data_IF_405065745329
#
_entry.id   IF_405065745329
#
_cell.length_a   1.000
_cell.length_b   1.000
_cell.length_c   1.000
_cell.angle_alpha   90.00
_cell.angle_beta   90.00
_cell.angle_gamma   90.00
#
_symmetry.space_group_name_H-M   'P 1'
#
loop_
_entity.id
_entity.type
_entity.pdbx_description
1 polymer ?
#
# COMPACT_ATOMS: atom_id res chain seq x y z
N UNK A 1 4.53 -32.66 -23.27
CA UNK A 1 3.44 -32.30 -24.35
C UNK A 1 3.39 -30.62 -24.65
N UNK A 2 3.32 -30.26 -25.96
CA UNK A 2 3.89 -29.16 -26.11
C UNK A 2 1.94 -28.35 -26.45
N UNK A 3 1.12 -28.50 -25.97
CA UNK A 3 0.02 -27.65 -25.83
C UNK A 3 0.07 -26.25 -25.11
N UNK A 4 -0.23 -25.46 -25.77
CA UNK A 4 -0.37 -24.06 -25.18
C UNK A 4 -1.11 -24.38 -23.42
N UNK A 5 -0.30 -23.42 -22.50
CA UNK A 5 -1.15 -23.48 -21.19
C UNK A 5 -2.65 -22.88 -20.96
N UNK A 6 -2.87 -21.17 -22.14
CA UNK A 6 -4.06 -20.75 -22.20
C UNK A 6 -4.05 -20.61 -23.76
N UNK A 7 -4.93 -20.79 -24.14
CA UNK A 7 -5.84 -20.89 -25.55
C UNK A 7 -6.96 -19.74 -26.07
N UNK A 8 -6.41 -17.94 -26.24
CA UNK A 8 -7.48 -17.12 -25.97
C UNK A 8 -8.79 -17.56 -27.08
N UNK A 9 -10.22 -17.57 -26.32
CA UNK A 9 -11.24 -17.83 -26.87
C UNK A 9 -11.97 -19.12 -27.10
N UNK A 10 -10.58 -20.00 -26.87
CA UNK A 10 -10.57 -21.75 -27.18
C UNK A 10 -10.06 -22.59 -25.36
N UNK A 11 -11.39 -22.67 -24.63
CA UNK A 11 -11.19 -23.18 -23.65
C UNK A 11 -10.97 -24.81 -23.62
N UNK A 12 -11.21 -25.13 -24.99
CA UNK A 12 -11.00 -26.75 -24.70
C UNK A 12 -9.69 -27.08 -25.36
N UNK A 13 -9.32 -26.35 -25.98
CA UNK A 13 -8.06 -26.17 -26.74
C UNK A 13 -6.52 -25.93 -25.62
N UNK A 14 -7.24 -25.29 -24.21
CA UNK A 14 -6.41 -24.68 -22.99
C UNK A 14 -5.79 -25.87 -22.01
N UNK A 15 -4.61 -26.24 -21.82
CA UNK A 15 -4.24 -27.40 -21.31
C UNK A 15 -4.49 -27.07 -19.74
N UNK A 16 -4.56 -25.65 -19.39
CA UNK A 16 -5.53 -25.57 -18.35
C UNK A 16 -6.72 -25.81 -17.90
N UNK A 17 -7.54 -25.69 -18.84
CA UNK A 17 -8.88 -26.62 -18.70
C UNK A 17 -8.77 -28.05 -18.85
N UNK A 18 -7.90 -28.45 -19.41
CA UNK A 18 -7.56 -30.37 -19.09
C UNK A 18 -7.37 -30.39 -18.05
N UNK A 19 -6.52 -29.75 -17.32
CA UNK A 19 -6.24 -30.04 -15.82
C UNK A 19 -7.04 -29.90 -14.62
N UNK A 20 -7.62 -28.64 -14.92
CA UNK A 20 -8.77 -28.05 -13.72
C UNK A 20 -9.56 -29.53 -13.89
N UNK A 21 -10.24 -30.05 -15.20
CA UNK A 21 -11.34 -30.69 -14.77
C UNK A 21 -11.10 -32.34 -15.06
N UNK A 22 -9.46 -32.50 -15.08
CA UNK A 22 -9.19 -33.81 -15.11
C UNK A 22 -9.52 -34.46 -13.43
N UNK A 23 -9.66 -35.99 -13.91
CA UNK A 23 -10.07 -36.56 -12.77
C UNK A 23 -8.67 -37.58 -12.33
N UNK A 24 -7.85 -37.66 -13.26
CA UNK A 24 -6.55 -38.27 -12.80
C UNK A 24 -5.67 -37.22 -11.58
N UNK A 25 -5.46 -37.27 -10.68
CA UNK A 25 -4.22 -37.18 -9.29
C UNK A 25 -2.69 -36.77 -10.11
N UNK A 26 -2.39 -37.29 -10.80
CA UNK A 26 -1.12 -36.85 -11.49
C UNK A 26 -1.24 -35.53 -12.11
N UNK A 27 -2.39 -35.17 -12.76
CA UNK A 27 -2.51 -34.78 -13.62
C UNK A 27 -4.00 -33.17 -13.30
N UNK A 28 -4.40 -33.60 -12.25
CA UNK A 28 -5.57 -32.77 -12.02
C UNK A 28 -4.65 -31.31 -11.49
N UNK A 29 -5.00 -30.15 -11.26
CA UNK A 29 -4.87 -28.54 -10.95
C UNK A 29 -5.81 -28.02 -10.03
N UNK A 30 -5.58 -27.42 -8.91
CA UNK A 30 -4.34 -27.97 -8.07
C UNK A 30 -4.02 -29.53 -7.50
N UNK A 31 -2.91 -29.78 -7.69
CA UNK A 31 -2.65 -30.82 -7.05
C UNK A 31 -3.40 -31.04 -5.70
N UNK A 32 -3.87 -32.47 -5.61
CA UNK A 32 -4.35 -33.36 -4.31
C UNK A 32 -3.55 -32.83 -2.94
N UNK A 33 -2.35 -32.94 -3.10
CA UNK A 33 -1.51 -32.52 -2.10
C UNK A 33 -1.53 -30.92 -1.24
N UNK A 34 -2.15 -29.86 -2.19
CA UNK A 34 -2.07 -28.77 -1.16
C UNK A 34 -4.04 -28.82 -0.83
N UNK A 35 -4.68 -29.47 -0.83
CA UNK A 35 -6.17 -29.88 -0.26
C UNK A 35 -6.66 -28.48 -0.54
N UNK A 36 -6.79 -27.84 -1.78
CA UNK A 36 -7.32 -26.64 -2.58
C UNK A 36 -7.82 -26.96 -3.90
N UNK A 37 -9.29 -28.22 -3.55
CA UNK A 37 -9.27 -28.49 -5.03
C UNK A 37 -10.37 -27.23 -5.41
N UNK A 38 -10.72 -27.32 -6.43
CA UNK A 38 -11.26 -26.14 -7.63
C UNK A 38 -12.62 -26.35 -7.08
N UNK A 39 -13.90 -25.61 -6.88
CA UNK A 39 -15.14 -25.69 -6.94
C UNK A 39 -15.46 -25.27 -8.41
N UNK A 40 -16.69 -25.81 -9.01
CA UNK A 40 -17.27 -25.94 -10.12
C UNK A 40 -17.52 -24.50 -10.62
N UNK A 41 -17.86 -23.63 -9.59
CA UNK A 41 -18.21 -21.84 -10.28
C UNK A 41 -16.77 -21.53 -10.42
N UNK A 42 -15.65 -22.04 -9.94
CA UNK A 42 -14.70 -21.79 -10.05
C UNK A 42 -13.69 -21.74 -11.55
N UNK A 43 -14.04 -23.01 -11.37
CA UNK A 43 -13.58 -24.17 -13.06
C UNK A 43 -14.38 -22.99 -13.92
N UNK A 44 -16.00 -22.89 -13.78
CA UNK A 44 -16.70 -22.05 -14.43
C UNK A 44 -15.94 -20.29 -14.91
N UNK A 45 -15.62 -20.00 -13.87
CA UNK A 45 -14.68 -18.50 -13.88
C UNK A 45 -13.66 -19.00 -14.92
N UNK A 46 -13.05 -19.86 -14.50
CA UNK A 46 -11.98 -19.99 -15.62
C UNK A 46 -11.99 -20.36 -16.87
N UNK A 47 -13.30 -21.05 -17.17
CA UNK A 47 -13.86 -21.53 -18.70
C UNK A 47 -14.13 -20.14 -18.96
N UNK A 48 -15.10 -19.53 -18.52
CA UNK A 48 -15.65 -18.44 -19.48
C UNK A 48 -14.28 -17.25 -19.41
N UNK A 49 -13.59 -17.05 -18.56
CA UNK A 49 -12.46 -16.23 -18.85
C UNK A 49 -11.61 -16.45 -20.03
N UNK A 50 -10.85 -17.36 -20.25
CA UNK A 50 -10.76 -18.01 -21.75
C UNK A 50 -11.67 -17.68 -22.53
N UNK A 51 -12.92 -17.84 -22.71
CA UNK A 51 -13.81 -17.74 -23.81
C UNK A 51 -13.67 -16.46 -24.32
N UNK A 52 -13.69 -15.40 -23.27
CA UNK A 52 -13.60 -13.71 -23.32
C UNK A 52 -12.28 -13.29 -24.24
N UNK A 53 -11.62 -14.44 -24.03
CA UNK A 53 -10.35 -13.97 -24.69
C UNK A 53 -8.88 -13.97 -23.92
N UNK A 54 -9.18 -14.13 -23.10
CA UNK A 54 -7.77 -14.55 -21.30
C UNK A 54 -7.36 -13.39 -21.45
N UNK A 55 -7.93 -12.28 -21.20
CA UNK A 55 -7.43 -11.50 -21.24
C UNK A 55 -6.85 -10.88 -20.20
N UNK A 56 -4.95 -11.10 -20.02
CA UNK A 56 -4.82 -10.55 -18.82
C UNK A 56 -4.10 -9.48 -18.48
N UNK A 57 -4.06 -8.48 -17.78
CA UNK A 57 -3.89 -7.29 -17.30
C UNK A 57 -2.14 -7.50 -16.42
N UNK A 58 -1.38 -6.83 -17.30
CA UNK A 58 0.20 -6.25 -16.40
C UNK A 58 0.09 -6.72 -14.70
N UNK A 59 0.60 -6.89 -14.30
CA UNK A 59 0.88 -6.49 -13.07
C UNK A 59 1.32 -4.91 -12.40
N UNK A 60 0.40 -4.46 -11.68
CA UNK A 60 0.13 -3.15 -11.39
C UNK A 60 1.89 -2.58 -11.18
N UNK A 61 2.60 -2.82 -10.59
CA UNK A 61 3.92 -3.01 -10.47
C UNK A 61 4.97 -2.56 -11.68
N UNK A 62 4.63 -3.12 -12.88
CA UNK A 62 4.90 -2.60 -13.92
C UNK A 62 3.97 -1.48 -15.21
N UNK A 63 3.20 -0.74 -14.43
CA UNK A 63 2.42 -0.13 -14.90
C UNK A 63 3.37 1.53 -14.69
N UNK A 64 3.34 2.01 -15.42
CA UNK A 64 3.90 3.47 -15.30
C UNK A 64 2.42 3.94 -14.77
N UNK A 65 2.88 4.85 -13.55
CA UNK A 65 1.98 5.81 -13.01
C UNK A 65 1.48 6.80 -14.21
N UNK A 66 0.35 6.93 -13.66
CA UNK A 66 -0.35 8.00 -14.54
C UNK A 66 -1.31 9.00 -13.60
N UNK A 67 -0.89 10.14 -13.94
CA UNK A 67 -1.86 11.02 -12.73
C UNK A 67 -3.62 11.13 -13.06
N UNK A 68 -4.12 10.80 -12.07
CA UNK A 68 -5.36 10.68 -12.62
C UNK A 68 -6.27 11.82 -12.14
N UNK A 69 -7.45 12.10 -12.86
CA UNK A 69 -7.90 13.40 -12.66
C UNK A 69 -8.44 13.01 -11.95
N UNK A 70 -8.80 14.85 -11.10
CA UNK A 70 -9.31 15.44 -9.93
C UNK A 70 -10.92 15.09 -9.88
N UNK A 71 -11.00 14.46 -8.84
CA UNK A 71 -12.46 13.76 -8.59
C UNK A 71 -13.44 15.47 -7.87
N UNK A 72 -14.17 15.43 -8.55
CA UNK A 72 -15.35 16.09 -7.98
C UNK A 72 -16.16 16.53 -6.79
N UNK A 73 -15.84 17.22 -5.56
CA UNK A 73 -16.23 16.94 -4.00
C UNK A 73 -17.19 18.22 -4.17
N UNK A 74 -18.10 18.08 -2.88
CA UNK A 74 -19.57 18.80 -2.92
C UNK A 74 -18.77 20.02 -1.44
N UNK A 75 -18.22 19.48 -0.65
CA UNK A 75 -17.14 20.80 0.04
C UNK A 75 -16.18 21.43 -0.61
N UNK A 76 -16.20 22.36 -1.41
CA UNK A 76 -14.86 22.65 -1.98
C UNK A 76 -14.13 23.55 -1.24
N UNK A 77 -14.42 23.77 0.19
CA UNK A 77 -13.61 24.94 0.95
C UNK A 77 -12.82 24.39 1.65
N UNK A 78 -13.01 23.09 2.08
CA UNK A 78 -12.35 22.02 3.12
C UNK A 78 -11.08 21.52 2.07
N UNK A 79 -10.63 20.99 1.10
CA UNK A 79 -9.66 20.71 0.44
C UNK A 79 -8.46 22.18 0.44
N UNK A 80 -7.08 21.49 0.95
CA UNK A 80 -6.15 22.59 0.80
C UNK A 80 -4.67 22.42 -0.02
N UNK A 81 -5.43 20.84 -0.71
CA UNK A 81 -4.37 20.57 -1.82
C UNK A 81 -5.12 19.60 -2.57
N UNK A 82 -4.77 18.69 -3.87
CA UNK A 82 -5.61 18.37 -4.80
C UNK A 82 -5.60 16.77 -4.01
N UNK A 83 -4.58 16.24 -2.91
CA UNK A 83 -4.59 15.02 -2.39
C UNK A 83 -6.02 14.97 -1.29
N UNK A 84 -6.32 16.31 -1.04
CA UNK A 84 -7.53 16.39 0.28
C UNK A 84 -8.43 16.18 -0.84
N UNK A 85 -8.78 15.96 -1.76
CA UNK A 85 -10.18 15.76 -2.58
C UNK A 85 -9.72 14.41 -3.26
N UNK A 86 -9.48 13.53 -3.21
CA UNK A 86 -9.39 12.14 -3.25
C UNK A 86 -9.77 11.62 -1.65
N UNK A 87 -9.17 11.80 -0.61
CA UNK A 87 -9.66 11.77 0.71
C UNK A 87 -11.16 12.42 1.01
N UNK A 88 -11.71 13.71 0.56
CA UNK A 88 -13.22 14.27 1.10
C UNK A 88 -14.12 13.11 -0.13
N UNK A 89 -13.69 12.91 -1.55
CA UNK A 89 -14.32 12.26 -2.12
C UNK A 89 -14.76 10.84 -1.37
N UNK A 90 -13.92 10.13 -0.78
CA UNK A 90 -14.25 9.03 0.09
C UNK A 90 -15.23 9.03 1.25
N UNK A 91 -14.68 9.94 1.81
CA UNK A 91 -15.37 10.71 2.98
C UNK A 91 -17.63 10.76 2.70
N UNK A 92 -17.21 11.75 1.69
CA UNK A 92 -18.57 11.70 1.04
C UNK A 92 -19.05 10.40 0.16
N UNK A 93 -18.60 9.52 -0.16
CA UNK A 93 -19.25 8.48 -0.38
C UNK A 93 -19.45 7.49 0.53
N UNK A 94 -18.54 7.82 1.78
CA UNK A 94 -19.05 7.02 2.87
C UNK A 94 -20.28 7.58 3.99
N UNK A 95 -20.87 8.50 3.49
CA UNK A 95 -21.47 9.39 4.45
C UNK A 95 -21.03 10.31 5.68
N UNK A 96 -19.55 10.48 5.56
CA UNK A 96 -18.57 10.86 6.33
C UNK A 96 -18.67 12.57 6.18
N UNK A 97 -18.11 13.06 7.33
CA UNK A 97 -17.69 14.71 7.13
C UNK A 97 -16.06 14.81 8.05
N UNK A 98 -15.25 15.55 7.49
CA UNK A 98 -13.93 15.57 7.97
C UNK A 98 -14.23 16.00 9.33
N UNK A 99 -13.26 15.65 10.59
CA UNK A 99 -12.99 16.00 11.74
C UNK A 99 -12.40 17.49 11.62
N UNK A 100 -12.75 18.07 12.79
CA UNK A 100 -12.23 19.04 12.86
C UNK A 100 -10.42 19.41 12.63
N UNK A 101 -10.04 20.67 12.52
CA UNK A 101 -8.42 20.82 12.62
C UNK A 101 -7.79 20.17 14.01
N UNK A 102 -6.75 18.96 13.66
CA UNK A 102 -6.34 19.22 15.13
C UNK A 102 -5.54 20.35 16.09
N UNK A 103 -5.70 20.53 16.99
CA UNK A 103 -5.12 21.77 17.82
C UNK A 103 -3.82 21.90 17.50
N UNK A 104 -2.86 22.60 17.66
CA UNK A 104 -1.43 23.17 17.41
C UNK A 104 -0.54 22.42 18.09
N UNK A 105 -0.53 22.17 19.09
CA UNK A 105 0.06 21.16 19.58
C UNK A 105 0.38 19.66 19.45
N UNK A 106 -1.21 19.26 19.31
CA UNK A 106 -1.24 18.06 18.69
C UNK A 106 -0.95 17.81 17.08
N UNK A 107 -1.05 18.95 16.48
CA UNK A 107 -0.19 18.33 14.95
C UNK A 107 1.17 18.97 14.93
N UNK A 108 2.06 19.47 15.93
CA UNK A 108 3.43 19.13 16.27
C UNK A 108 3.77 18.06 16.62
N UNK A 109 2.83 17.44 17.49
CA UNK A 109 3.26 16.03 18.03
C UNK A 109 3.51 15.15 16.76
N UNK A 110 2.15 15.39 16.67
CA UNK A 110 1.91 14.05 15.09
C UNK A 110 3.25 13.94 13.90
N UNK A 111 2.79 15.44 13.84
CA UNK A 111 4.34 15.70 13.00
C UNK A 111 5.74 15.10 13.00
N UNK A 112 6.09 15.52 14.35
CA UNK A 112 7.40 15.25 15.17
C UNK A 112 7.43 13.53 14.61
N UNK A 113 6.49 12.95 15.11
CA UNK A 113 6.56 10.77 15.49
C UNK A 113 6.63 10.32 13.93
N UNK A 114 5.88 11.25 13.40
CA UNK A 114 5.80 10.70 11.77
C UNK A 114 7.02 11.49 10.78
N UNK A 115 7.76 12.09 11.21
CA UNK A 115 9.34 12.88 10.59
C UNK A 115 10.35 12.03 10.80
N UNK A 116 10.49 12.50 12.31
CA UNK A 116 11.63 11.83 13.50
C UNK A 116 11.38 11.03 13.93
N UNK A 117 10.23 10.24 14.40
CA UNK A 117 9.64 9.23 15.56
C UNK A 117 10.18 9.84 17.04
N UNK A 118 10.39 11.09 17.35
CA UNK A 118 10.62 11.66 18.34
C UNK A 118 9.68 12.52 18.68
N UNK A 119 8.85 12.80 19.76
CA UNK A 119 8.10 13.59 20.53
C UNK A 119 8.71 15.03 20.64
N UNK A 120 8.12 16.19 20.42
CA UNK A 120 8.56 17.40 20.23
C UNK A 120 9.17 18.06 22.30
N UNK A 121 10.09 18.11 22.42
CA UNK A 121 10.31 18.78 23.80
C UNK A 121 9.48 20.27 24.19
N UNK A 122 9.51 20.17 25.27
CA UNK A 122 8.67 21.49 26.05
C UNK A 122 9.44 22.74 25.65
N UNK A 123 10.44 22.91 25.50
CA UNK A 123 11.39 23.82 24.61
C UNK A 123 11.01 24.37 23.24
N UNK A 124 10.88 22.76 22.21
CA UNK A 124 10.10 23.13 21.06
C UNK A 124 8.50 23.48 20.97
N UNK A 125 7.82 22.91 21.76
CA UNK A 125 6.63 23.07 21.80
C UNK A 125 5.89 24.98 21.99
N UNK A 126 7.32 25.29 23.16
CA UNK A 126 7.07 26.80 23.53
C UNK A 126 7.50 27.64 22.36
N UNK A 127 8.37 27.38 21.55
CA UNK A 127 9.22 27.80 20.22
C UNK A 127 7.91 28.01 19.01
N UNK A 128 7.28 26.71 19.34
CA UNK A 128 6.29 26.72 17.94
C UNK A 128 4.97 27.74 18.23
N UNK A 129 4.48 27.49 19.66
CA UNK A 129 3.74 28.57 20.30
C UNK A 129 3.88 30.00 19.80
N UNK A 130 5.14 30.41 19.89
CA UNK A 130 5.40 31.65 20.30
C UNK A 130 5.95 32.08 18.43
N UNK A 131 5.94 30.57 17.85
CA UNK A 131 6.62 31.50 16.36
C UNK A 131 4.90 31.65 15.62
N UNK A 132 3.62 30.77 16.10
CA UNK A 132 2.11 30.90 15.95
C UNK A 132 1.80 32.44 16.34
N UNK A 133 2.28 32.73 17.49
CA UNK A 133 1.69 34.25 17.73
C UNK A 133 2.37 35.36 16.94
N UNK A 134 3.91 35.24 15.91
CA UNK A 134 4.55 36.24 15.64
C UNK A 134 4.30 35.83 14.29
N UNK A 135 4.05 34.82 13.31
CA UNK A 135 3.90 34.67 12.57
C UNK A 135 2.75 33.79 11.58
N UNK A 136 2.29 33.68 12.72
CA UNK A 136 0.79 32.60 12.33
C UNK A 136 0.56 31.29 11.88
N UNK A 137 -0.11 30.40 12.42
CA UNK A 137 -0.13 28.62 11.68
C UNK A 137 0.91 28.08 10.89
N UNK A 138 -0.02 28.37 9.88
CA UNK A 138 0.15 27.91 8.41
C UNK A 138 1.97 28.50 8.15
N UNK A 139 3.05 29.60 9.25
CA UNK A 139 3.98 29.95 9.18
C UNK A 139 4.89 28.69 9.91
N UNK A 140 4.36 28.65 10.71
CA UNK A 140 5.06 27.79 11.67
C UNK A 140 4.65 26.74 11.82
N UNK A 141 4.38 25.38 10.91
CA UNK A 141 3.91 24.85 10.36
C UNK A 141 4.80 24.63 9.36
N UNK A 142 4.86 24.95 8.64
CA UNK A 142 5.83 25.10 7.45
C UNK A 142 7.74 24.84 8.15
N UNK A 143 8.07 26.16 9.18
CA UNK A 143 9.23 26.14 9.24
C UNK A 143 9.49 25.07 10.83
N UNK A 144 8.32 24.84 11.41
CA UNK A 144 8.94 23.26 12.25
C UNK A 144 8.82 21.98 11.15
N UNK A 145 8.42 21.76 10.35
CA UNK A 145 8.37 20.69 9.12
C UNK A 145 9.86 20.63 8.73
N UNK A 146 10.35 21.77 8.16
CA UNK A 146 11.51 22.08 7.34
C UNK A 146 12.44 21.86 8.42
N UNK A 147 12.28 22.26 9.75
CA UNK A 147 13.54 22.16 10.67
C UNK A 147 13.59 20.58 11.21
N UNK A 148 12.57 19.69 11.15
CA UNK A 148 12.36 18.29 11.76
C UNK A 148 13.32 17.21 9.99
N UNK A 149 12.58 17.70 8.85
CA UNK A 149 12.99 17.06 8.00
C UNK A 149 14.84 17.22 8.06
N UNK A 150 15.15 18.67 8.52
CA UNK A 150 16.76 18.73 8.40
C UNK A 150 17.40 17.83 9.42
N UNK A 151 16.45 17.33 10.63
CA UNK A 151 17.16 16.85 11.39
C UNK A 151 17.74 15.06 11.02
N UNK A 152 19.00 14.95 11.90
CA UNK A 152 19.27 13.47 11.76
C UNK A 152 18.56 12.52 12.06
N UNK A 153 17.33 12.61 12.69
CA UNK A 153 16.27 11.56 13.03
C UNK A 153 15.56 11.40 12.16
N UNK A 154 15.45 12.58 11.23
CA UNK A 154 14.41 12.13 9.93
C UNK A 154 15.22 11.37 9.01
N UNK A 155 16.30 11.32 8.93
CA UNK A 155 17.02 10.15 7.86
C UNK A 155 17.19 8.73 8.62
N UNK A 156 17.30 8.59 10.01
CA UNK A 156 16.82 7.35 10.58
C UNK A 156 15.61 6.99 10.25
N UNK A 157 15.05 7.86 10.69
CA UNK A 157 13.38 7.32 10.57
C UNK A 157 13.04 6.86 9.09
N UNK A 158 13.70 7.31 7.76
CA UNK A 158 13.44 7.02 6.76
C UNK A 158 14.01 5.66 6.49
N UNK A 159 15.41 5.63 7.03
CA UNK A 159 16.21 4.31 6.67
C UNK A 159 15.59 2.94 7.37
N UNK A 160 14.99 3.15 8.19
CA UNK A 160 13.74 1.82 8.91
C UNK A 160 13.25 1.25 7.57
N UNK A 161 12.38 2.16 7.02
CA UNK A 161 11.46 1.91 6.32
C UNK A 161 11.89 0.93 4.87
N UNK A 162 13.17 1.66 4.43
CA UNK A 162 14.25 1.36 3.36
C UNK A 162 14.79 0.42 3.57
N UNK A 163 15.35 -0.17 4.79
CA UNK A 163 15.58 -1.38 5.68
C UNK A 163 14.68 -2.56 5.86
N UNK A 164 13.56 -2.46 5.93
CA UNK A 164 12.37 -3.05 5.91
C UNK A 164 11.89 -4.16 4.83
N UNK A 165 11.75 -2.57 3.47
CA UNK A 165 11.97 -3.14 1.76
C UNK A 165 13.16 -3.91 1.31
N UNK A 166 14.08 -3.77 2.37
CA UNK A 166 14.89 -4.82 2.14
C UNK A 166 15.12 -6.00 2.66
N UNK A 167 14.34 -6.51 3.58
CA UNK A 167 14.56 -7.02 4.30
C UNK A 167 15.35 -7.38 5.10
N UNK A 168 16.19 -6.55 5.41
CA UNK A 168 17.68 -6.52 6.14
C UNK A 168 17.52 -7.09 7.72
N UNK A 169 16.68 -7.00 8.44
CA UNK A 169 16.32 -8.01 9.71
C UNK A 169 16.09 -9.01 9.28
N UNK A 170 15.56 -9.59 8.21
CA UNK A 170 15.06 -11.00 8.41
C UNK A 170 16.81 -11.99 8.19
N UNK A 171 17.38 -11.06 7.35
CA UNK A 171 18.62 -11.53 7.08
C UNK A 171 19.37 -12.22 8.59
N UNK A 172 19.54 -11.22 9.58
CA UNK A 172 19.83 -11.21 10.63
C UNK A 172 19.60 -12.28 11.47
N UNK A 173 18.28 -12.21 11.28
CA UNK A 173 17.50 -13.68 12.33
C UNK A 173 17.88 -14.87 11.35
N UNK A 174 17.56 -15.20 10.24
CA UNK A 174 18.00 -16.25 9.50
C UNK A 174 19.33 -16.88 9.69
N UNK A 175 20.32 -15.83 10.05
CA UNK A 175 22.22 -16.36 10.46
C UNK A 175 21.87 -16.80 11.86
N UNK A 176 21.59 -15.99 12.53
CA UNK A 176 20.98 -16.91 13.73
C UNK A 176 20.49 -18.28 14.33
N UNK A 177 19.53 -18.56 13.60
CA UNK A 177 18.75 -19.95 13.58
C UNK A 177 19.70 -20.83 12.48
N UNK A 178 20.18 -20.72 12.07
CA UNK A 178 21.66 -21.24 10.64
C UNK A 178 23.01 -21.35 11.50
N UNK A 179 23.29 -20.88 12.40
CA UNK A 179 24.22 -21.21 13.97
C UNK A 179 24.03 -21.98 14.80
N UNK A 180 22.40 -22.06 15.51
CA UNK A 180 22.31 -23.28 16.38
C UNK A 180 21.64 -24.47 15.70
N UNK A 181 21.65 -24.61 14.75
CA UNK A 181 21.20 -25.76 14.18
C UNK A 181 22.74 -26.91 13.25
N UNK A 182 23.90 -25.97 13.88
CA UNK A 182 24.81 -26.81 13.47
C UNK A 182 26.18 -27.04 14.77
N UNK A 183 25.59 -27.49 15.99
CA UNK A 183 26.19 -27.87 17.55
C UNK A 183 25.97 -28.82 18.02
#
# INVERSE_FOLDING_TARGET
>A
SGRPAVVPGQHSASELVRRILSSDAAEVMPPPELQKPLTEQQQQILQRWIQQGAAYAEHWAFIPPRRPALPTVRNTDWPSNELDLFVLQKLEQAGLQPAPAAPPLMWLRRAALDLTGISPSPAEQQQFLANIAAHGLTHAKAEAADRMLQSPHSAERLAMHWLDGARYADRSEERRVGKECRS
#
